data_IF_103160530560
#
_entry.id   IF_103160530560
#
_cell.length_a   1.000
_cell.length_b   1.000
_cell.length_c   1.000
_cell.angle_alpha   90.00
_cell.angle_beta   90.00
_cell.angle_gamma   90.00
#
_symmetry.space_group_name_H-M   'P 1'
#
loop_
_entity.id
_entity.type
_entity.pdbx_description
1 polymer ?
#
# COMPACT_ATOMS: atom_id res chain seq x y z
N UNK A 1 -33.51 29.94 24.03
CA UNK A 1 -32.31 28.87 24.45
C UNK A 1 -32.71 28.04 24.80
N UNK A 2 -32.64 26.62 23.34
CA UNK A 2 -33.07 25.51 24.17
C UNK A 2 -31.90 24.89 25.16
N UNK A 3 -32.52 24.61 26.27
CA UNK A 3 -32.02 23.86 27.67
C UNK A 3 -31.79 22.60 26.91
N UNK A 4 -30.71 21.61 26.73
CA UNK A 4 -30.52 20.14 25.79
C UNK A 4 -30.62 19.10 27.23
N UNK A 5 -31.63 18.47 27.39
CA UNK A 5 -31.40 17.51 28.51
C UNK A 5 -30.48 16.76 28.83
N UNK A 6 -30.07 17.12 30.44
CA UNK A 6 -28.75 16.36 30.78
C UNK A 6 -28.90 14.73 30.43
N UNK A 7 -29.70 13.82 30.10
CA UNK A 7 -29.70 12.81 29.90
C UNK A 7 -29.45 12.37 28.18
N UNK A 8 -29.46 13.62 27.38
CA UNK A 8 -29.45 13.38 25.97
C UNK A 8 -27.43 13.06 26.07
N UNK A 9 -27.08 14.41 27.01
CA UNK A 9 -25.58 14.41 27.05
C UNK A 9 -25.07 13.04 27.61
N UNK A 10 -25.36 12.82 28.74
CA UNK A 10 -25.08 10.92 29.08
C UNK A 10 -25.01 10.12 28.27
N UNK A 11 -26.61 9.94 27.29
CA UNK A 11 -26.35 9.00 26.49
C UNK A 11 -24.90 9.28 25.08
N UNK A 12 -24.73 10.35 24.57
CA UNK A 12 -23.95 10.84 23.88
C UNK A 12 -22.79 10.51 24.33
N UNK A 13 -22.08 10.70 25.52
CA UNK A 13 -21.03 10.06 26.07
C UNK A 13 -21.07 8.71 26.09
N UNK A 14 -21.68 8.22 26.69
CA UNK A 14 -22.00 6.86 26.70
C UNK A 14 -21.51 5.49 25.09
N UNK A 15 -22.43 6.51 24.63
CA UNK A 15 -22.26 5.48 23.43
C UNK A 15 -20.39 6.20 22.42
N UNK A 16 -20.09 6.96 22.79
CA UNK A 16 -18.46 7.49 22.39
C UNK A 16 -17.57 6.60 23.01
N UNK A 17 -17.96 6.14 24.27
CA UNK A 17 -17.21 5.66 25.15
C UNK A 17 -17.05 3.73 24.97
N UNK A 18 -18.06 3.75 24.75
CA UNK A 18 -18.43 2.28 23.81
C UNK A 18 -17.89 2.43 22.32
N UNK A 19 -17.92 3.04 21.66
CA UNK A 19 -17.58 3.55 20.23
C UNK A 19 -15.09 3.54 21.01
N UNK A 20 -15.37 4.24 21.28
CA UNK A 20 -13.77 4.51 21.89
C UNK A 20 -13.19 2.76 22.63
N UNK A 21 -14.16 2.29 23.64
CA UNK A 21 -13.71 0.72 23.64
C UNK A 21 -14.01 -0.56 22.24
N UNK A 22 -14.70 -0.12 21.63
CA UNK A 22 -14.66 -1.00 20.16
C UNK A 22 -13.88 -0.57 19.39
N UNK A 23 -13.35 0.63 19.31
CA UNK A 23 -11.99 0.80 18.77
C UNK A 23 -10.38 -0.17 19.03
N UNK A 24 -10.91 0.40 20.15
CA UNK A 24 -9.40 -0.03 21.00
C UNK A 24 -9.15 -1.70 20.95
N UNK A 25 -10.44 -2.64 21.37
CA UNK A 25 -10.36 -3.99 21.60
C UNK A 25 -10.32 -4.30 20.16
N UNK A 26 -10.62 -3.91 18.74
CA UNK A 26 -10.68 -4.03 17.25
C UNK A 26 -9.00 -3.96 16.90
N UNK A 27 -8.41 -3.26 18.24
CA UNK A 27 -6.83 -2.94 17.92
C UNK A 27 -5.98 -4.02 18.42
N UNK A 28 -6.36 -4.25 19.89
CA UNK A 28 -6.35 -5.86 19.99
C UNK A 28 -6.68 -7.25 19.46
N UNK A 29 -7.84 -7.06 18.41
CA UNK A 29 -7.89 -8.06 17.53
C UNK A 29 -7.04 -8.68 16.66
N UNK A 30 -6.84 -7.68 16.20
CA UNK A 30 -6.15 -7.64 14.84
C UNK A 30 -4.33 -7.06 14.54
N UNK A 31 -3.50 -7.90 15.63
CA UNK A 31 -1.93 -7.61 15.91
C UNK A 31 -1.47 -7.77 14.26
N UNK A 32 0.08 -7.25 13.82
CA UNK A 32 0.51 -7.90 12.74
C UNK A 32 1.07 -9.25 12.63
N UNK A 33 1.31 -9.93 12.14
CA UNK A 33 2.01 -11.27 12.08
C UNK A 33 2.79 -10.96 11.99
N UNK A 34 3.77 -10.78 13.46
CA UNK A 34 4.87 -10.28 13.92
C UNK A 34 6.32 -11.38 13.09
N UNK A 35 6.11 -12.67 13.36
CA UNK A 35 6.90 -13.56 12.80
C UNK A 35 7.01 -13.90 11.59
N UNK A 36 5.69 -13.78 11.22
CA UNK A 36 5.99 -14.11 9.70
C UNK A 36 6.69 -12.66 8.85
N UNK A 37 6.27 -11.65 8.95
CA UNK A 37 7.11 -10.39 9.14
C UNK A 37 8.41 -10.34 9.05
N UNK A 38 8.84 -11.04 10.14
CA UNK A 38 10.29 -10.95 10.93
C UNK A 38 10.88 -11.97 9.82
N UNK A 39 10.83 -12.95 9.51
CA UNK A 39 11.17 -14.66 8.61
C UNK A 39 11.24 -13.56 7.08
N UNK A 40 10.16 -12.28 6.62
CA UNK A 40 10.50 -11.85 5.26
C UNK A 40 11.37 -10.84 4.97
N UNK A 41 11.51 -10.36 6.41
CA UNK A 41 12.38 -8.90 6.67
C UNK A 41 13.84 -9.91 6.83
N UNK A 42 13.90 -10.88 7.09
CA UNK A 42 15.71 -11.41 7.37
C UNK A 42 15.61 -12.01 5.71
N UNK A 43 14.32 -12.45 5.24
CA UNK A 43 14.68 -13.50 4.02
C UNK A 43 15.37 -11.82 2.81
N UNK A 44 14.07 -10.92 2.96
CA UNK A 44 14.87 -9.82 2.11
C UNK A 44 15.94 -9.36 2.60
N UNK A 45 16.82 -8.93 3.33
CA UNK A 45 18.16 -8.25 4.07
C UNK A 45 19.02 -9.48 3.83
N UNK A 46 18.97 -10.62 3.60
CA UNK A 46 19.80 -11.55 2.53
C UNK A 46 19.51 -12.04 1.08
N UNK A 47 18.38 -11.68 0.64
CA UNK A 47 18.01 -11.67 -0.75
C UNK A 47 19.02 -11.04 -1.89
N UNK A 48 19.71 -12.12 -2.89
CA UNK A 48 19.98 -11.60 -4.06
C UNK A 48 19.34 -10.58 -5.09
N UNK A 49 19.34 -9.89 -4.93
CA UNK A 49 18.67 -9.39 -6.07
C UNK A 49 19.21 -9.02 -7.18
N UNK A 50 18.64 -9.61 -8.09
CA UNK A 50 19.21 -10.11 -9.71
C UNK A 50 18.62 -8.44 -10.52
N UNK A 51 19.18 -7.54 -9.96
CA UNK A 51 19.44 -5.91 -10.58
C UNK A 51 19.35 -5.83 -11.82
N UNK A 52 19.70 -6.64 -12.96
CA UNK A 52 19.99 -6.52 -14.30
C UNK A 52 18.67 -7.55 -14.82
N UNK A 53 17.53 -7.66 -14.41
CA UNK A 53 16.47 -8.53 -14.58
C UNK A 53 15.62 -7.06 -14.04
N UNK A 54 15.60 -7.45 -13.19
CA UNK A 54 14.78 -6.17 -12.62
C UNK A 54 15.03 -4.27 -13.36
N UNK A 55 16.06 -4.52 -13.96
CA UNK A 55 16.47 -2.83 -14.79
C UNK A 55 15.85 -3.11 -16.07
N UNK A 56 16.41 -4.01 -16.40
CA UNK A 56 15.31 -4.68 -18.07
C UNK A 56 14.40 -4.68 -18.19
N UNK A 57 13.73 -5.00 -17.12
CA UNK A 57 12.15 -5.01 -16.99
C UNK A 57 11.57 -3.49 -17.02
N UNK A 58 12.23 -3.23 -15.69
CA UNK A 58 11.98 -1.59 -15.78
C UNK A 58 12.14 -0.61 -16.42
N UNK A 59 13.02 -0.74 -17.14
CA UNK A 59 13.77 0.01 -18.49
C UNK A 59 12.28 -0.30 -19.63
N UNK A 60 12.25 -1.30 -19.67
CA UNK A 60 11.01 -1.87 -21.04
C UNK A 60 9.90 -1.20 -20.63
N UNK A 61 9.95 -0.57 -19.33
CA UNK A 61 8.51 0.69 -18.94
C UNK A 61 8.78 1.64 -19.18
N UNK A 62 9.82 1.99 -19.22
CA UNK A 62 10.34 3.15 -19.73
C UNK A 62 10.41 3.54 -21.14
N UNK A 63 10.38 2.78 -21.47
CA UNK A 63 11.34 2.80 -23.43
C UNK A 63 9.21 2.67 -24.01
N UNK A 64 8.92 1.59 -23.66
CA UNK A 64 7.65 1.32 -23.97
C UNK A 64 6.14 1.72 -23.26
N UNK A 65 6.48 2.15 -22.07
CA UNK A 65 5.07 2.55 -21.06
C UNK A 65 4.48 1.62 -20.47
N UNK A 66 3.75 1.69 -19.84
CA UNK A 66 2.75 0.75 -18.99
C UNK A 66 2.13 -0.03 -20.08
N UNK A 67 1.90 -1.47 -20.09
CA UNK A 67 1.35 -2.29 -21.56
C UNK A 67 -0.19 -2.05 -20.79
N UNK A 68 -0.94 -1.80 -21.83
CA UNK A 68 -2.49 -1.80 -21.87
C UNK A 68 -2.86 -3.22 -22.06
N UNK A 69 -3.87 -3.73 -20.20
CA UNK A 69 -4.20 -5.03 -20.65
C UNK A 69 -5.93 -4.45 -20.81
N UNK A 70 -6.22 -5.81 -21.33
CA UNK A 70 -7.75 -6.38 -20.97
C UNK A 70 -7.29 -7.33 -20.30
N UNK A 71 -8.58 -6.67 -19.04
CA UNK A 71 -8.36 -7.96 -17.91
C UNK A 71 -9.68 -8.80 -18.16
N UNK A 72 -9.41 -10.43 -18.45
CA UNK A 72 -10.34 -11.42 -17.93
C UNK A 72 -10.65 -11.56 -16.80
N UNK A 73 -12.16 -11.55 -16.39
CA UNK A 73 -12.47 -11.50 -14.37
C UNK A 73 -11.75 -13.02 -14.23
N UNK A 74 -12.46 -14.07 -15.02
CA UNK A 74 -12.12 -15.64 -15.16
C UNK A 74 -10.86 -15.74 -15.09
N UNK A 75 -9.81 -15.70 -15.31
CA UNK A 75 -8.63 -15.51 -15.67
C UNK A 75 -7.30 -14.95 -14.45
N UNK A 76 -7.88 -13.78 -14.07
CA UNK A 76 -7.39 -13.22 -13.35
C UNK A 76 -7.74 -13.58 -12.00
N UNK A 77 -9.12 -14.41 -11.24
CA UNK A 77 -8.98 -15.05 -10.39
C UNK A 77 -9.13 -16.44 -10.42
N UNK A 78 -8.72 -17.18 -11.55
CA UNK A 78 -8.29 -18.78 -11.30
C UNK A 78 -7.06 -18.47 -10.90
N UNK A 79 -5.95 -17.17 -11.07
CA UNK A 79 -4.64 -17.37 -11.50
C UNK A 79 -4.35 -16.27 -10.01
N UNK A 80 -5.46 -16.45 -9.18
CA UNK A 80 -5.42 -15.16 -8.01
C UNK A 80 -4.08 -15.22 -7.37
N UNK A 81 -3.68 -16.07 -6.64
CA UNK A 81 -2.22 -16.33 -6.26
C UNK A 81 -1.02 -16.08 -7.00
N UNK A 82 -0.76 -16.48 -8.09
CA UNK A 82 0.53 -16.66 -8.39
C UNK A 82 0.30 -14.88 -9.05
N UNK A 83 -0.39 -14.25 -9.28
CA UNK A 83 -1.40 -12.77 -9.44
C UNK A 83 0.01 -11.63 -8.30
N UNK A 84 -1.06 -12.36 -7.02
CA UNK A 84 -0.81 -12.31 -5.90
C UNK A 84 1.09 -12.18 -5.34
N UNK A 85 1.12 -13.02 -5.46
CA UNK A 85 2.97 -13.36 -5.80
C UNK A 85 3.97 -12.49 -6.16
N UNK A 86 3.14 -12.47 -7.50
CA UNK A 86 4.28 -11.45 -8.74
C UNK A 86 4.10 -10.09 -8.46
N UNK A 87 2.93 -9.37 -8.12
CA UNK A 87 2.45 -8.39 -7.47
C UNK A 87 3.28 -7.56 -6.35
N UNK A 88 4.02 -8.63 -5.27
CA UNK A 88 4.46 -8.61 -4.05
C UNK A 88 5.86 -8.39 -4.40
N UNK A 89 6.38 -9.71 -5.38
CA UNK A 89 7.75 -9.82 -5.39
C UNK A 89 8.16 -8.44 -6.57
N UNK A 90 7.13 -8.01 -7.67
CA UNK A 90 7.38 -6.67 -8.41
C UNK A 90 7.56 -5.33 -7.72
N UNK A 91 6.54 -4.97 -6.33
CA UNK A 91 6.49 -4.34 -5.59
C UNK A 91 7.81 -3.84 -4.76
N UNK A 92 8.61 -5.46 -4.34
CA UNK A 92 9.81 -4.90 -3.76
C UNK A 92 11.17 -4.73 -4.76
N UNK A 93 11.10 -5.26 -5.75
CA UNK A 93 11.93 -5.30 -6.82
C UNK A 93 12.06 -3.81 -6.96
N UNK A 94 11.13 -3.27 -7.74
CA UNK A 94 11.03 -1.98 -7.93
C UNK A 94 10.96 -0.94 -6.87
N UNK A 95 11.18 -1.24 -5.68
CA UNK A 95 11.28 -0.36 -4.80
C UNK A 95 12.52 -0.44 -4.44
N UNK A 96 13.50 -1.69 -4.73
CA UNK A 96 14.74 -1.95 -4.39
C UNK A 96 15.96 -1.41 -5.77
N UNK A 97 15.34 -1.32 -6.94
CA UNK A 97 15.98 -0.25 -8.14
C UNK A 97 15.75 0.79 -7.61
N UNK A 98 14.56 1.81 -7.57
CA UNK A 98 14.48 2.37 -7.56
C UNK A 98 14.39 3.62 -6.10
N UNK A 99 14.71 3.23 -5.37
CA UNK A 99 15.39 3.64 -4.11
C UNK A 99 13.69 4.77 -3.46
N UNK A 100 12.52 4.11 -3.91
CA UNK A 100 11.59 4.88 -3.99
C UNK A 100 10.12 3.65 -3.14
N UNK A 101 9.51 3.66 -2.50
CA UNK A 101 8.57 2.72 -2.23
C UNK A 101 7.32 3.34 -2.71
N UNK A 102 6.90 4.72 -2.58
CA UNK A 102 6.03 4.96 -3.43
C UNK A 102 5.83 4.57 -4.88
N UNK A 103 6.79 4.58 -5.65
CA UNK A 103 7.31 3.78 -7.02
C UNK A 103 7.12 2.67 -7.30
N UNK A 104 7.79 1.67 -6.21
CA UNK A 104 7.60 0.40 -6.07
C UNK A 104 6.22 -0.31 -6.16
N UNK A 105 5.50 -0.05 -5.38
CA UNK A 105 4.05 -0.67 -5.27
C UNK A 105 3.08 -0.30 -6.26
N UNK A 106 3.28 0.96 -6.52
CA UNK A 106 2.66 1.77 -7.73
C UNK A 106 3.05 0.94 -9.22
N UNK A 107 4.51 0.68 -9.73
CA UNK A 107 4.74 0.37 -10.93
C UNK A 107 4.29 -1.09 -10.39
N UNK A 108 4.58 -1.86 -9.65
CA UNK A 108 4.34 -3.46 -9.82
C UNK A 108 2.40 -3.74 -10.06
N UNK A 109 1.60 -2.49 -9.35
CA UNK A 109 -0.11 -2.30 -10.08
C UNK A 109 -0.07 -2.19 -10.98
N UNK A 110 0.33 -1.46 -11.84
CA UNK A 110 0.32 -0.73 -12.83
C UNK A 110 0.54 -1.61 -14.22
N UNK A 111 2.24 -2.50 -13.97
CA UNK A 111 2.14 -3.29 -14.68
C UNK A 111 1.34 -4.64 -14.69
N UNK A 112 1.01 -4.68 -13.76
CA UNK A 112 -0.11 -6.26 -13.80
C UNK A 112 -1.13 -5.57 -14.55
N UNK A 113 -2.15 -4.70 -14.03
CA UNK A 113 -3.68 -4.65 -14.34
C UNK A 113 -3.23 -3.35 -15.43
N UNK A 114 -2.43 -3.50 -15.72
CA UNK A 114 -2.57 -2.31 -17.42
C UNK A 114 -3.15 -0.95 -16.96
N UNK A 115 -2.59 -0.34 -16.07
CA UNK A 115 -3.08 1.16 -15.29
C UNK A 115 -2.49 2.10 -15.15
N UNK A 116 -2.53 3.43 -15.24
CA UNK A 116 -1.86 5.02 -15.23
C UNK A 116 -0.51 5.19 -16.92
N UNK A 117 0.34 5.61 -16.25
CA UNK A 117 1.64 5.70 -17.30
C UNK A 117 3.04 5.76 -16.20
N UNK A 118 3.81 5.84 -16.85
CA UNK A 118 5.01 6.80 -16.10
C UNK A 118 5.11 7.85 -15.62
N UNK A 119 4.27 8.46 -16.06
CA UNK A 119 4.03 9.82 -15.93
C UNK A 119 3.86 9.95 -14.18
N UNK A 120 2.50 9.29 -14.11
CA UNK A 120 2.16 9.71 -12.60
C UNK A 120 3.18 8.42 -11.97
N UNK A 121 3.97 7.44 -12.42
CA UNK A 121 5.41 7.29 -11.72
C UNK A 121 6.26 7.94 -11.39
N UNK A 122 6.89 8.92 -12.38
CA UNK A 122 7.60 9.61 -12.23
C UNK A 122 7.33 10.97 -11.21
N UNK A 123 5.89 11.42 -10.88
CA UNK A 123 5.18 11.75 -10.20
C UNK A 123 5.09 11.92 -8.51
N UNK A 124 5.33 10.50 -8.34
CA UNK A 124 5.47 9.55 -6.82
C UNK A 124 7.00 9.86 -6.08
N UNK A 125 7.77 10.59 -6.76
CA UNK A 125 9.30 10.93 -6.36
C UNK A 125 9.33 11.04 -4.92
N UNK A 126 8.16 12.61 -4.53
CA UNK A 126 8.59 12.89 -3.03
C UNK A 126 7.34 12.10 -1.94
N UNK A 127 7.08 11.05 -2.74
CA UNK A 127 6.11 10.38 -2.04
C UNK A 127 6.59 9.24 -0.47
N UNK A 128 8.15 8.64 -0.56
CA UNK A 128 8.68 7.89 0.55
C UNK A 128 8.06 9.57 1.67
N UNK A 129 7.40 8.06 2.79
CA UNK A 129 7.03 9.11 3.51
C UNK A 129 6.77 10.67 3.73
N UNK A 130 6.26 10.91 2.77
CA UNK A 130 5.95 12.33 1.68
C UNK A 130 7.21 13.48 2.57
N UNK A 131 7.78 13.86 1.13
CA UNK A 131 9.29 14.20 1.80
C UNK A 131 10.29 13.61 2.67
N UNK A 132 10.50 12.35 2.85
CA UNK A 132 10.92 11.75 4.18
C UNK A 132 11.02 12.03 5.43
N UNK A 133 9.86 13.02 5.74
CA UNK A 133 9.36 13.43 7.11
C UNK A 133 9.18 12.28 8.07
N UNK A 134 9.14 10.91 7.48
CA UNK A 134 8.27 10.27 8.45
C UNK A 134 6.79 10.31 8.52
N UNK A 135 6.06 11.04 7.70
CA UNK A 135 4.23 10.97 7.23
C UNK A 135 3.95 9.45 6.75
N UNK A 136 3.00 9.83 5.82
CA UNK A 136 2.26 8.26 5.61
C UNK A 136 3.33 8.01 4.34
N UNK A 137 3.55 6.33 4.75
CA UNK A 137 4.27 5.64 3.94
C UNK A 137 3.69 5.43 2.53
N UNK A 138 5.20 5.30 2.01
CA UNK A 138 4.85 5.68 -0.12
C UNK A 138 3.98 4.79 -0.06
N UNK A 139 3.89 3.49 -0.11
CA UNK A 139 3.01 2.02 -0.50
C UNK A 139 1.50 2.39 -0.39
N UNK A 140 1.57 2.97 0.71
CA UNK A 140 0.12 3.83 0.89
C UNK A 140 -0.93 4.70 -0.09
N UNK A 141 0.09 5.51 -0.99
CA UNK A 141 0.10 6.04 -1.92
C UNK A 141 -0.30 5.52 -3.36
N UNK A 142 0.54 5.03 -3.13
CA UNK A 142 1.23 3.99 -4.70
C UNK A 142 -0.57 3.26 -4.43
N UNK A 143 -0.63 2.52 -3.31
CA UNK A 143 -2.01 1.52 -3.83
C UNK A 143 -3.00 2.46 -3.91
N UNK A 144 -3.09 3.54 -3.07
CA UNK A 144 -4.23 4.51 -3.05
C UNK A 144 -4.17 5.10 -5.00
N UNK A 145 -3.77 5.46 -5.38
CA UNK A 145 -3.01 5.80 -7.12
C UNK A 145 -3.75 4.29 -7.98
N UNK A 146 -3.26 3.65 -7.77
CA UNK A 146 -3.75 1.87 -8.65
C UNK A 146 -4.97 1.83 -8.21
N UNK A 147 -5.65 1.95 -7.04
CA UNK A 147 -7.21 1.68 -6.81
C UNK A 147 -8.32 2.78 -7.19
N UNK A 148 -7.64 4.24 -7.41
CA UNK A 148 -8.30 5.10 -7.98
C UNK A 148 -8.37 5.03 -9.49
N UNK A 149 -6.96 4.79 -10.03
CA UNK A 149 -7.27 4.32 -11.68
C UNK A 149 -8.30 3.10 -11.98
N UNK A 150 -8.68 2.20 -10.91
CA UNK A 150 -8.94 1.11 -11.07
C UNK A 150 -10.88 0.84 -11.27
N UNK A 151 -10.79 1.88 -9.94
CA UNK A 151 -12.42 2.09 -9.71
C UNK A 151 -13.11 3.46 -9.96
N UNK A 152 -12.14 4.37 -10.20
CA UNK A 152 -12.92 5.35 -10.91
C UNK A 152 -13.25 5.37 -12.12
N UNK A 153 -14.91 6.41 -12.82
CA UNK A 153 -15.11 6.71 -14.07
C UNK A 153 -13.79 7.66 -14.63
N UNK A 154 -13.73 7.43 -16.33
CA UNK A 154 -12.51 8.21 -16.30
C UNK A 154 -13.39 9.61 -16.19
N UNK A 155 -14.34 9.84 -16.43
CA UNK A 155 -15.08 11.43 -16.57
C UNK A 155 -14.61 12.05 -15.63
N UNK A 156 -14.10 12.69 -15.08
CA UNK A 156 -13.20 14.07 -14.18
C UNK A 156 -14.48 14.77 -13.60
N UNK A 157 -16.01 14.97 -14.48
CA UNK A 157 -16.58 15.92 -14.35
C UNK A 157 -18.08 15.24 -13.58
N UNK A 158 -17.69 13.84 -12.96
CA UNK A 158 -18.56 13.03 -12.24
C UNK A 158 -18.15 13.41 -10.75
N UNK A 159 -18.88 14.55 -10.30
CA UNK A 159 -18.32 15.08 -8.87
C UNK A 159 -19.02 14.31 -8.21
N UNK A 160 -19.48 12.79 -8.44
CA UNK A 160 -20.76 12.52 -7.77
C UNK A 160 -20.04 10.84 -7.52
N UNK A 161 -19.46 10.40 -8.57
CA UNK A 161 -18.31 9.10 -8.12
C UNK A 161 -16.97 8.90 -6.32
N UNK A 162 -18.33 8.63 -5.58
CA UNK A 162 -17.28 8.14 -3.97
C UNK A 162 -17.44 6.78 -4.37
N UNK A 163 -17.29 5.88 -5.10
CA UNK A 163 -16.68 4.77 -4.87
C UNK A 163 -15.50 4.40 -4.78
N UNK A 164 -14.80 5.15 -5.03
CA UNK A 164 -13.18 4.75 -4.66
C UNK A 164 -12.61 4.86 -2.86
N UNK A 165 -13.69 6.17 -2.28
CA UNK A 165 -13.43 5.98 -1.01
C UNK A 165 -14.01 4.86 -0.36
N UNK A 166 -15.13 3.79 -0.76
CA UNK A 166 -15.03 2.73 -0.14
C UNK A 166 -14.19 1.73 -0.29
N UNK A 167 -13.05 1.79 -1.52
CA UNK A 167 -12.25 0.62 -1.68
C UNK A 167 -10.74 1.26 -0.87
N UNK A 168 -10.59 2.92 -1.13
CA UNK A 168 -9.22 3.28 -0.22
C UNK A 168 -9.95 3.44 1.19
N UNK A 169 -10.52 3.18 1.71
CA UNK A 169 -10.89 2.94 2.89
C UNK A 169 -10.51 1.57 4.00
N UNK A 170 -11.09 1.06 2.79
CA UNK A 170 -10.66 -1.02 2.74
C UNK A 170 -9.02 -1.04 2.71
N UNK A 171 -8.56 -0.17 1.91
CA UNK A 171 -7.41 -0.59 1.54
C UNK A 171 -6.48 0.01 2.68
N UNK A 172 -6.61 1.37 2.98
CA UNK A 172 -5.97 1.51 4.18
C UNK A 172 -5.95 0.97 5.49
N UNK A 173 -7.59 0.30 5.95
CA UNK A 173 -7.91 -0.55 7.08
C UNK A 173 -6.94 -1.87 6.73
N UNK A 174 -6.54 -2.70 5.57
CA UNK A 174 -6.01 -3.85 5.27
C UNK A 174 -4.85 -3.70 5.36
N UNK A 175 -3.95 -2.50 4.79
CA UNK A 175 -2.44 -1.88 5.05
C UNK A 175 -2.48 -1.67 6.98
N UNK A 176 -3.10 -0.85 7.50
CA UNK A 176 -2.79 -0.65 9.04
C UNK A 176 -2.17 -2.10 9.46
N UNK A 177 -3.52 -3.03 9.40
CA UNK A 177 -3.57 -4.24 10.21
C UNK A 177 -2.54 -5.08 9.95
N UNK A 178 -1.60 -5.11 8.22
CA UNK A 178 -0.50 -5.77 7.97
C UNK A 178 0.99 -4.94 8.76
N UNK A 179 0.69 -3.62 9.12
CA UNK A 179 2.24 -2.88 9.75
C UNK A 179 1.79 -2.51 11.60
N UNK A 180 0.70 -2.51 11.14
CA UNK A 180 0.47 -1.53 12.56
C UNK A 180 -0.10 -0.25 12.71
N UNK A 181 0.64 0.47 11.89
CA UNK A 181 0.58 1.93 11.10
C UNK A 181 0.47 2.19 9.59
N UNK A 182 0.29 3.46 9.42
CA UNK A 182 0.07 4.13 8.12
C UNK A 182 1.52 5.17 8.11
N UNK A 183 2.01 5.36 8.84
CA UNK A 183 3.23 6.31 9.31
C UNK A 183 4.35 5.74 8.98
N UNK A 184 5.21 5.99 8.36
CA UNK A 184 6.85 5.98 7.83
C UNK A 184 7.75 5.67 8.91
N UNK A 185 7.33 6.38 10.08
CA UNK A 185 7.96 6.38 10.83
C UNK A 185 8.09 5.19 11.75
N UNK A 186 6.49 4.81 12.12
CA UNK A 186 6.09 3.44 12.91
C UNK A 186 6.89 1.92 12.13
N UNK A 187 6.47 2.44 10.73
CA UNK A 187 6.66 1.06 9.81
C UNK A 187 8.40 1.07 10.01
N UNK A 188 9.00 2.07 9.93
CA UNK A 188 10.18 1.85 9.72
C UNK A 188 10.70 1.29 11.20
N UNK A 189 10.25 1.36 12.19
CA UNK A 189 10.51 0.99 13.83
C UNK A 189 10.45 -0.25 13.59
N UNK A 190 9.59 -0.62 13.09
CA UNK A 190 9.25 -2.11 12.49
C UNK A 190 10.03 -2.88 12.32
N UNK A 191 10.77 -2.28 10.86
CA UNK A 191 11.42 -2.70 10.11
C UNK A 191 12.69 -3.11 10.20
N UNK A 192 13.37 -1.65 10.70
CA UNK A 192 14.55 -1.15 10.98
C UNK A 192 15.23 -1.11 12.88
N UNK A 193 13.78 -1.33 13.55
CA UNK A 193 14.35 -1.14 14.72
C UNK A 193 13.91 0.20 15.39
N UNK A 194 14.29 1.13 14.51
CA UNK A 194 14.09 2.22 15.07
C UNK A 194 13.73 3.71 13.61
N UNK A 195 12.91 4.41 13.72
CA UNK A 195 13.19 5.48 12.51
C UNK A 195 14.52 6.23 12.75
N UNK A 196 14.48 6.18 11.51
CA UNK A 196 15.72 7.32 10.88
C UNK A 196 15.02 8.44 10.11
N UNK A 197 15.39 9.77 10.12
CA UNK A 197 15.24 10.56 9.19
C UNK A 197 16.64 11.16 8.34
N UNK A 198 16.72 10.60 7.18
CA UNK A 198 17.88 10.80 5.87
C UNK A 198 18.29 11.95 5.56
N UNK A 199 17.08 12.88 5.60
CA UNK A 199 17.19 14.42 5.95
C UNK A 199 17.78 15.06 6.68
N UNK A 200 17.55 14.96 7.62
CA UNK A 200 17.94 15.38 9.25
C UNK A 200 19.59 15.61 9.11
N UNK A 201 20.52 14.62 7.98
CA UNK A 201 21.90 14.87 8.23
C UNK A 201 22.82 13.61 7.59
N UNK A 202 24.33 13.60 7.46
CA UNK A 202 25.05 12.44 6.94
C UNK A 202 24.78 11.52 7.85
N UNK A 203 25.23 11.88 9.33
CA UNK A 203 24.47 10.88 9.94
C UNK A 203 23.58 9.74 9.98
N UNK A 204 22.51 10.63 10.38
CA UNK A 204 20.94 10.04 10.14
C UNK A 204 21.22 9.40 8.61
N UNK A 205 21.46 9.64 7.50
CA UNK A 205 21.44 8.85 6.13
C UNK A 205 22.49 7.82 6.07
N UNK A 206 23.90 8.08 7.12
CA UNK A 206 24.63 6.70 7.00
C UNK A 206 24.01 5.47 8.20
N UNK A 207 23.90 5.73 9.33
CA UNK A 207 22.22 5.07 9.92
C UNK A 207 21.39 4.51 9.70
N UNK A 208 20.59 5.28 8.53
CA UNK A 208 19.76 4.70 8.01
C UNK A 208 20.28 3.72 6.77
N UNK A 209 21.11 3.61 6.21
CA UNK A 209 21.61 2.46 5.32
C UNK A 209 22.58 1.69 6.17
N UNK A 210 23.07 1.97 6.84
CA UNK A 210 23.67 0.77 8.52
C UNK A 210 22.39 0.05 8.33
N UNK A 211 21.34 0.33 9.06
CA UNK A 211 20.07 -0.30 9.11
C UNK A 211 19.58 -1.30 8.32
N UNK A 212 20.09 -1.41 6.80
CA UNK A 212 19.87 -2.26 5.57
C UNK A 212 18.52 -1.88 5.19
N UNK A 213 17.92 -0.32 5.32
CA UNK A 213 16.82 0.23 4.88
C UNK A 213 16.76 -0.35 3.63
N UNK A 214 17.61 -0.13 2.47
CA UNK A 214 17.66 -0.44 1.24
C UNK A 214 16.69 -1.51 0.64
N UNK A 215 17.15 -2.73 1.56
CA UNK A 215 17.12 -4.25 1.55
C UNK A 215 15.64 -4.30 2.36
N UNK A 216 15.24 -4.15 3.57
CA UNK A 216 14.45 -4.25 4.46
C UNK A 216 12.99 -3.56 3.97
N UNK A 217 13.17 -2.00 3.79
CA UNK A 217 12.10 -0.97 3.44
C UNK A 217 10.91 -1.68 2.43
N UNK A 218 11.93 -2.81 1.25
CA UNK A 218 10.83 -3.22 -0.42
C UNK A 218 9.89 -4.22 0.65
N UNK A 219 9.55 -4.71 1.74
CA UNK A 219 8.58 -5.22 2.51
C UNK A 219 7.61 -4.43 2.37
N UNK A 220 7.02 -3.42 2.66
CA UNK A 220 6.44 -2.57 2.65
C UNK A 220 5.52 -2.00 1.00
N UNK A 221 6.18 -1.69 0.25
CA UNK A 221 6.22 -1.80 -1.23
C UNK A 221 5.14 -2.68 -1.57
N UNK A 222 5.96 -4.32 -1.41
CA UNK A 222 5.48 -5.15 -1.50
C UNK A 222 4.26 -6.07 -1.06
N UNK A 223 3.71 -5.88 0.36
CA UNK A 223 2.88 -6.00 0.76
C UNK A 223 1.81 -4.80 0.53
N UNK A 224 2.05 -3.51 0.32
CA UNK A 224 1.04 -2.75 0.28
C UNK A 224 0.40 -3.12 -1.53
N UNK A 225 1.11 -3.11 -2.26
CA UNK A 225 0.74 -3.77 -3.87
C UNK A 225 -0.01 -5.14 -3.57
N UNK A 226 0.47 -6.02 -2.97
CA UNK A 226 -0.09 -7.91 -2.68
C UNK A 226 -1.86 -6.90 -2.16
N UNK A 227 -2.13 -6.17 -1.10
CA UNK A 227 -3.38 -5.82 -0.65
C UNK A 227 -3.88 -4.82 -1.54
N UNK A 228 -3.90 -4.14 -2.60
CA UNK A 228 -4.09 -3.70 -3.30
C UNK A 228 -4.98 -4.62 -4.61
N UNK A 229 -3.57 -5.64 -5.12
CA UNK A 229 -4.59 -6.17 -6.06
C UNK A 229 -5.47 -7.10 -5.40
N UNK A 230 -5.78 -7.78 -4.50
CA UNK A 230 -6.48 -8.56 -3.50
C UNK A 230 -7.83 -8.22 -3.60
N UNK A 231 -7.42 -6.45 -3.70
CA UNK A 231 -8.85 -5.67 -3.43
C UNK A 231 -9.90 -5.50 -4.78
N UNK A 232 -8.91 -5.73 -5.93
CA UNK A 232 -9.03 -5.51 -7.16
C UNK A 232 -9.50 -6.74 -7.71
N UNK A 233 -8.87 -8.01 -7.28
CA UNK A 233 -9.89 -9.11 -7.67
C UNK A 233 -10.90 -9.75 -7.07
N UNK A 234 -10.72 -9.46 -5.39
CA UNK A 234 -12.06 -9.68 -4.88
C UNK A 234 -13.56 -8.57 -5.16
N UNK A 235 -12.99 -7.26 -6.16
CA UNK A 235 -14.07 -6.96 -6.55
C UNK A 235 -15.00 -7.95 -7.86
N UNK A 236 -13.42 -8.24 -8.79
CA UNK A 236 -14.18 -9.20 -9.69
C UNK A 236 -14.61 -10.48 -9.36
N UNK A 237 -14.77 -11.13 -8.57
CA UNK A 237 -14.88 -12.18 -7.75
C UNK A 237 -16.73 -12.01 -7.25
N UNK A 238 -16.62 -11.06 -6.61
CA UNK A 238 -18.26 -10.32 -6.52
C UNK A 238 -19.13 -10.06 -7.63
N UNK A 239 -18.34 -9.26 -9.00
CA UNK A 239 -19.30 -9.49 -9.95
C UNK A 239 -19.66 -10.81 -10.65
N UNK A 240 -18.66 -11.02 -11.02
CA UNK A 240 -18.74 -12.54 -11.41
C UNK A 240 -20.08 -13.57 -10.36
N UNK A 241 -19.73 -13.22 -9.07
CA UNK A 241 -21.43 -13.98 -8.51
C UNK A 241 -22.10 -13.63 -8.55
N UNK A 242 -22.57 -11.86 -8.51
CA UNK A 242 -23.62 -11.30 -8.98
C UNK A 242 -24.23 -11.71 -10.23
N UNK A 243 -23.41 -12.08 -11.10
CA UNK A 243 -24.13 -12.50 -12.69
C UNK A 243 -24.37 -13.95 -12.61
N UNK A 244 -24.23 -14.49 -11.69
CA UNK A 244 -24.63 -16.38 -11.67
C UNK A 244 -26.06 -16.19 -10.93
N UNK A 245 -26.35 -15.52 -10.22
CA UNK A 245 -27.55 -15.49 -9.40
C UNK A 245 -28.73 -14.59 -10.48
#
# INVERSE_FOLDING_TARGET
>A
MSLVSPGLILKKHLHFLKYILKIRSRKEDIMPDLEALKDKIDELALRDWNLSAIKTRFNKLVDEGIPSKTLDPREVIKHKDEILDRVQLKGEEYCYLTRNCAKGSATALFEEFGLGNMEIIRGLNPFPGIAMSGGICGPVSGGLMALSLYFSGPDLTDYQDTRTYLFARKYLRRFEDAFGSLLCSDIQTLLLGKYYDPMAGGENFQAFNKARAREKCPLAPGLGARIAAEIIIESMEKEQSARAD
#
